data_IF_693630787985
#
_entry.id   IF_693630787985
#
_cell.length_a   1.000
_cell.length_b   1.000
_cell.length_c   1.000
_cell.angle_alpha   90.00
_cell.angle_beta   90.00
_cell.angle_gamma   90.00
#
_symmetry.space_group_name_H-M   'P 1'
#
loop_
_entity.id
_entity.type
_entity.pdbx_description
1 polymer ?
#
# COMPACT_ATOMS: atom_id res chain seq x y z
N UNK A 1 -19.88 -15.43 16.75
CA UNK A 1 -19.22 -14.57 16.57
C UNK A 1 -18.05 -15.09 16.40
N UNK A 2 -16.51 -14.81 15.72
CA UNK A 2 -15.40 -15.90 16.27
C UNK A 2 -14.63 -14.96 17.12
N UNK A 3 -14.49 -16.40 18.01
CA UNK A 3 -13.41 -15.89 19.62
C UNK A 3 -12.06 -16.51 19.04
N UNK A 4 -10.89 -15.03 18.56
CA UNK A 4 -9.63 -15.51 18.43
C UNK A 4 -8.47 -15.77 19.95
N UNK A 5 -8.34 -16.82 19.58
CA UNK A 5 -7.36 -17.34 20.82
C UNK A 5 -5.97 -17.52 20.49
N UNK A 6 -4.92 -17.41 21.14
CA UNK A 6 -5.07 -17.32 22.66
C UNK A 6 -4.81 -15.93 22.90
N UNK A 7 -5.22 -15.31 24.02
CA UNK A 7 -5.27 -13.67 24.13
C UNK A 7 -3.97 -13.75 25.76
N UNK A 8 -3.00 -12.95 25.44
CA UNK A 8 -2.17 -12.68 26.88
C UNK A 8 -2.36 -11.39 27.70
N UNK A 9 -3.28 -10.72 27.28
CA UNK A 9 -3.42 -9.05 27.68
C UNK A 9 -2.08 -8.63 27.90
N UNK A 10 -1.22 -8.72 27.21
CA UNK A 10 -0.43 -7.93 27.21
C UNK A 10 -0.53 -6.61 26.46
N UNK A 11 -0.55 -5.52 26.45
CA UNK A 11 -0.64 -4.64 25.36
C UNK A 11 0.98 -4.11 24.68
N UNK A 12 0.52 -3.96 23.16
CA UNK A 12 1.22 -3.53 22.68
C UNK A 12 1.37 -2.22 21.67
N UNK A 13 1.85 -1.24 22.48
CA UNK A 13 2.46 -0.38 22.07
C UNK A 13 2.86 0.20 20.91
N UNK A 14 2.70 0.94 19.92
CA UNK A 14 3.30 1.26 18.95
C UNK A 14 3.28 3.02 18.65
N UNK A 15 4.17 3.57 17.59
CA UNK A 15 4.24 5.03 17.10
C UNK A 15 3.15 5.20 17.36
N UNK A 16 3.20 6.97 17.82
CA UNK A 16 2.36 8.03 17.91
C UNK A 16 1.75 8.08 16.52
N UNK A 17 2.93 8.46 15.35
CA UNK A 17 2.38 8.92 13.84
C UNK A 17 1.75 7.63 12.96
N UNK A 18 1.99 6.76 13.68
CA UNK A 18 1.57 5.28 13.01
C UNK A 18 0.09 5.05 12.74
N UNK A 19 -0.27 5.42 11.48
CA UNK A 19 -1.61 5.46 10.67
C UNK A 19 -1.52 3.88 10.17
N UNK A 20 -2.69 3.10 11.19
CA UNK A 20 -2.93 1.45 10.38
C UNK A 20 -3.96 1.90 9.30
N UNK A 21 -3.34 1.38 8.14
CA UNK A 21 -4.75 1.15 6.70
C UNK A 21 -5.30 -0.03 6.56
N UNK A 22 -6.52 -0.48 6.21
CA UNK A 22 -7.15 -1.93 5.78
C UNK A 22 -7.75 -1.29 4.86
N UNK A 23 -8.16 -1.95 3.43
CA UNK A 23 -9.32 -2.18 2.38
C UNK A 23 -10.10 -3.40 2.83
N UNK A 24 -11.06 -3.84 2.46
CA UNK A 24 -12.13 -5.12 2.32
C UNK A 24 -13.35 -4.71 1.35
N UNK A 25 -13.50 -5.92 0.53
CA UNK A 25 -14.51 -6.01 -0.18
C UNK A 25 -15.28 -6.04 0.49
N UNK A 26 -16.76 -6.40 -0.04
CA UNK A 26 -18.22 -6.26 0.79
C UNK A 26 -18.71 -6.90 1.48
N UNK A 27 -18.05 -8.37 1.43
CA UNK A 27 -17.75 -9.11 2.48
C UNK A 27 -16.88 -9.23 3.67
N UNK A 28 -16.12 -8.35 3.58
CA UNK A 28 -15.33 -7.82 4.68
C UNK A 28 -13.75 -9.04 4.45
N UNK A 29 -13.13 -9.56 3.69
CA UNK A 29 -12.37 -10.05 3.01
C UNK A 29 -11.28 -8.52 2.74
N UNK A 30 -10.46 -9.26 3.57
CA UNK A 30 -9.24 -7.77 3.07
C UNK A 30 -8.52 -8.03 1.67
N UNK A 31 -8.89 -6.87 1.27
CA UNK A 31 -8.13 -6.68 0.01
C UNK A 31 -6.76 -5.82 -0.25
N UNK A 32 -6.17 -5.11 0.92
CA UNK A 32 -5.00 -4.70 0.96
C UNK A 32 -4.97 -4.15 2.59
N UNK A 33 -3.84 -4.25 3.49
CA UNK A 33 -3.20 -3.48 4.07
C UNK A 33 -1.67 -2.75 4.16
N UNK A 34 -1.76 -1.90 5.15
CA UNK A 34 -0.57 -1.24 4.60
C UNK A 34 0.56 -1.63 5.50
N UNK A 35 2.13 -1.53 5.38
CA UNK A 35 2.85 -1.93 5.86
C UNK A 35 3.28 -1.69 7.66
N UNK A 36 2.07 -0.53 8.30
CA UNK A 36 2.15 -0.37 9.67
C UNK A 36 1.02 -1.28 9.98
N UNK A 37 -0.06 -1.48 9.50
CA UNK A 37 -1.15 -2.48 9.80
C UNK A 37 0.13 -4.11 9.82
N UNK A 38 0.18 -4.42 9.10
CA UNK A 38 1.33 -5.65 9.26
C UNK A 38 1.90 -5.90 10.14
N UNK A 39 2.85 -4.87 10.53
CA UNK A 39 3.77 -5.01 11.62
C UNK A 39 3.15 -4.71 12.78
N UNK A 40 2.33 -3.91 12.98
CA UNK A 40 1.48 -3.85 14.27
C UNK A 40 0.25 -5.18 14.50
N UNK A 41 -0.06 -5.89 13.39
CA UNK A 41 -0.73 -6.74 13.81
C UNK A 41 0.57 -7.94 14.07
N UNK A 42 1.01 -7.90 13.28
CA UNK A 42 2.23 -9.25 13.46
C UNK A 42 1.69 -10.69 12.51
N UNK A 43 0.87 -10.40 11.38
CA UNK A 43 0.65 -11.25 10.64
C UNK A 43 1.49 -10.71 9.44
N UNK A 44 1.96 -11.68 8.72
CA UNK A 44 2.56 -11.36 7.31
C UNK A 44 1.01 -10.87 6.48
N UNK A 45 1.92 -10.25 5.07
CA UNK A 45 1.07 -10.09 3.96
C UNK A 45 0.20 -11.17 3.60
N UNK A 46 0.73 -12.44 3.45
CA UNK A 46 0.23 -13.62 3.29
C UNK A 46 -0.51 -14.21 3.89
N UNK A 47 -0.40 -14.01 5.23
CA UNK A 47 -1.33 -14.66 6.18
C UNK A 47 -2.40 -13.88 6.19
N UNK A 48 -2.80 -12.27 6.04
CA UNK A 48 -3.63 -11.75 6.26
C UNK A 48 -4.54 -11.36 4.93
N UNK A 49 -4.09 -11.56 3.48
CA UNK A 49 -4.91 -10.99 2.54
C UNK A 49 -5.67 -12.13 2.09
N UNK A 50 -6.90 -11.51 1.73
CA UNK A 50 -8.13 -12.16 1.41
C UNK A 50 -8.54 -12.72 2.45
N UNK A 51 -8.42 -12.74 4.03
CA UNK A 51 -8.51 -13.26 5.42
C UNK A 51 -10.00 -12.20 5.85
N UNK A 52 -11.15 -12.74 6.44
CA UNK A 52 -11.47 -12.05 6.82
C UNK A 52 -10.97 -10.86 8.42
N UNK A 53 -11.91 -9.99 7.73
CA UNK A 53 -11.53 -8.62 9.22
C UNK A 53 -11.09 -9.09 9.96
N UNK A 54 -12.14 -9.29 10.34
CA UNK A 54 -12.49 -9.45 12.16
C UNK A 54 -11.21 -11.10 12.47
N UNK A 55 -10.13 -11.36 11.27
CA UNK A 55 -9.32 -12.58 12.28
C UNK A 55 -7.94 -11.34 13.30
N UNK A 56 -8.56 -9.95 13.18
CA UNK A 56 -7.61 -9.41 14.25
C UNK A 56 -8.55 -8.79 15.35
N UNK A 57 -9.89 -9.68 15.31
CA UNK A 57 -10.67 -8.91 16.72
C UNK A 57 -10.30 -9.52 17.88
N UNK A 58 -10.14 -8.68 18.84
CA UNK A 58 -10.24 -8.80 20.04
C UNK A 58 -11.08 -9.89 20.84
N UNK A 59 -11.38 -10.59 21.21
CA UNK A 59 -12.41 -11.12 22.51
C UNK A 59 -12.99 -10.50 23.01
N UNK A 60 -12.96 -9.42 24.02
CA UNK A 60 -12.95 -8.79 24.97
C UNK A 60 -13.89 -7.61 24.02
N UNK A 61 -13.57 -7.58 22.71
CA UNK A 61 -14.65 -6.47 22.08
C UNK A 61 -15.90 -6.98 22.32
N UNK A 62 -17.12 -5.30 22.61
CA UNK A 62 -18.52 -5.76 22.59
C UNK A 62 -18.91 -6.38 21.68
N UNK A 63 -20.04 -7.29 21.47
CA UNK A 63 -20.68 -7.58 19.99
C UNK A 63 -21.79 -6.30 19.73
N UNK A 64 -22.03 -6.01 20.55
CA UNK A 64 -22.78 -4.48 20.04
C UNK A 64 -22.11 -3.24 19.36
N UNK A 65 -21.01 -3.09 19.79
CA UNK A 65 -19.85 -2.00 19.15
C UNK A 65 -19.49 -2.12 17.77
N UNK A 66 -19.51 -3.45 17.71
CA UNK A 66 -19.58 -4.33 15.84
C UNK A 66 -20.81 -4.32 15.30
N UNK A 67 -22.43 -4.53 16.01
CA UNK A 67 -23.25 -4.16 15.20
C UNK A 67 -23.86 -2.63 14.79
N UNK A 68 -23.06 -2.19 15.71
CA UNK A 68 -23.33 -0.32 15.72
C UNK A 68 -22.39 -0.36 14.71
N UNK A 69 -21.49 -0.20 14.51
CA UNK A 69 -20.52 -0.07 13.11
C UNK A 69 -20.99 -0.60 11.92
N UNK A 70 -21.18 -2.27 11.91
CA UNK A 70 -21.96 -2.80 10.78
C UNK A 70 -23.67 -1.75 9.94
N UNK A 71 -24.60 -1.42 11.00
CA UNK A 71 -25.47 -0.17 11.27
C UNK A 71 -24.84 0.53 10.67
N UNK A 72 -24.08 1.28 11.27
CA UNK A 72 -23.77 2.71 10.58
C UNK A 72 -23.55 2.81 9.27
N UNK A 73 -22.08 1.47 9.05
CA UNK A 73 -21.34 1.57 7.78
C UNK A 73 -22.33 1.55 6.37
N UNK A 74 -23.55 0.11 6.91
CA UNK A 74 -24.98 0.15 6.16
C UNK A 74 -25.88 0.79 5.54
N UNK A 75 -25.77 2.09 6.28
CA UNK A 75 -26.26 3.53 6.17
C UNK A 75 -25.65 4.62 5.00
N UNK A 76 -24.13 3.88 4.53
CA UNK A 76 -23.36 4.57 3.93
C UNK A 76 -22.67 5.56 4.89
N UNK A 77 -22.85 5.52 6.09
CA UNK A 77 -22.28 6.56 7.00
C UNK A 77 -20.74 6.04 7.72
N UNK A 78 -20.43 7.24 8.19
CA UNK A 78 -18.72 6.83 8.79
C UNK A 78 -18.95 6.45 10.25
N UNK A 79 -18.28 5.68 10.77
CA UNK A 79 -17.99 5.18 11.71
C UNK A 79 -16.85 5.41 13.07
N UNK A 80 -16.97 5.71 13.58
CA UNK A 80 -15.67 6.28 14.78
C UNK A 80 -15.84 5.58 16.38
N UNK A 81 -15.07 4.72 16.46
CA UNK A 81 -15.14 4.59 17.66
C UNK A 81 -13.61 3.72 18.45
N UNK A 82 -12.95 3.52 19.69
CA UNK A 82 -11.80 2.70 20.03
C UNK A 82 -12.06 1.21 19.71
N UNK A 83 -11.38 0.50 19.22
CA UNK A 83 -11.35 -0.86 19.17
C UNK A 83 -9.90 -1.56 19.55
N UNK A 84 -9.96 -2.91 20.44
CA UNK A 84 -8.91 -3.21 20.84
C UNK A 84 -9.09 -4.37 19.72
N UNK A 85 -7.44 -4.61 19.37
CA UNK A 85 -7.35 -5.98 18.50
C UNK A 85 -6.48 -6.54 19.02
N UNK A 86 -6.14 -7.95 18.29
CA UNK A 86 -5.54 -8.84 18.95
C UNK A 86 -4.14 -9.20 17.68
N UNK A 87 -3.11 -8.87 18.06
CA UNK A 87 -2.26 -9.27 17.26
C UNK A 87 -1.92 -10.83 17.37
N UNK A 88 -0.99 -11.25 16.07
CA UNK A 88 -0.91 -12.78 15.81
C UNK A 88 -0.38 -13.54 17.21
N UNK A 89 0.38 -13.09 17.76
CA UNK A 89 0.99 -14.09 19.30
C UNK A 89 0.09 -13.81 20.00
N UNK A 90 -0.85 -13.06 20.15
CA UNK A 90 -1.85 -12.85 21.29
C UNK A 90 -2.01 -11.88 22.23
N UNK A 91 -0.78 -10.79 21.89
CA UNK A 91 -1.13 -9.86 22.33
C UNK A 91 -2.24 -8.88 22.36
N UNK A 92 -2.50 -7.45 22.19
CA UNK A 92 -3.49 -6.58 21.94
C UNK A 92 -3.08 -4.90 21.75
N UNK A 93 -3.80 -4.79 21.12
CA UNK A 93 -3.30 -3.01 20.52
C UNK A 93 -4.54 -2.38 20.71
N UNK A 94 -4.52 -0.73 20.67
CA UNK A 94 -5.49 -0.27 21.02
C UNK A 94 -5.51 0.43 19.77
N UNK A 95 -6.78 0.85 18.83
CA UNK A 95 -6.66 2.18 18.01
C UNK A 95 -7.80 2.87 18.21
N UNK A 96 -7.84 3.99 17.73
CA UNK A 96 -8.94 4.32 17.20
C UNK A 96 -9.44 4.73 15.82
N UNK A 97 -10.51 3.41 15.63
CA UNK A 97 -11.18 3.49 13.88
C UNK A 97 -11.94 4.06 13.41
N UNK A 98 -11.16 4.30 12.90
CA UNK A 98 -12.24 5.24 11.47
C UNK A 98 -12.46 4.60 10.50
N UNK A 99 -13.81 3.92 10.06
CA UNK A 99 -14.27 2.88 9.52
C UNK A 99 -15.35 3.78 7.81
N UNK A 100 -15.00 4.09 7.19
CA UNK A 100 -15.91 4.26 6.10
C UNK A 100 -16.20 3.46 4.77
N UNK A 101 -17.96 3.53 4.41
CA UNK A 101 -17.88 2.70 2.77
C UNK A 101 -17.00 3.14 2.08
N UNK A 102 -17.11 2.20 0.98
CA UNK A 102 -15.92 3.06 -0.66
C UNK A 102 -17.29 2.57 -1.01
N UNK A 103 -17.44 3.99 -1.79
CA UNK A 103 -18.65 3.44 -2.27
C UNK A 103 -18.02 4.19 -3.89
N UNK A 104 -18.70 3.55 -4.84
CA UNK A 104 -18.71 3.63 -6.40
C UNK A 104 -20.02 3.85 -6.98
N UNK A 105 -20.22 4.52 -8.17
CA UNK A 105 -21.59 4.89 -9.00
C UNK A 105 -23.00 4.61 -7.51
N UNK A 106 -23.23 4.88 -6.79
CA UNK A 106 -24.23 4.45 -5.54
C UNK A 106 -23.67 3.10 -4.75
N UNK A 107 -23.15 2.24 -5.30
CA UNK A 107 -23.05 1.18 -4.98
C UNK A 107 -21.74 0.55 -3.34
N UNK A 108 -21.81 -0.10 -2.80
CA UNK A 108 -20.53 -0.45 -1.89
C UNK A 108 -19.96 -0.88 -2.63
N UNK A 109 -18.38 -0.53 -2.94
CA UNK A 109 -17.28 -1.58 -3.69
C UNK A 109 -16.29 -2.37 -2.31
N UNK A 110 -16.76 -2.28 -1.41
CA UNK A 110 -15.78 -2.71 0.02
C UNK A 110 -16.08 -1.69 0.92
N UNK A 111 -15.17 -1.56 1.99
CA UNK A 111 -14.86 -0.81 3.40
C UNK A 111 -13.69 -0.31 3.81
N UNK A 112 -13.13 0.77 3.70
CA UNK A 112 -12.09 1.03 4.29
C UNK A 112 -11.92 1.61 5.71
N UNK A 113 -10.80 1.53 6.37
CA UNK A 113 -10.37 1.81 7.79
C UNK A 113 -9.24 2.14 8.09
N UNK A 114 -8.91 3.58 8.48
CA UNK A 114 -7.64 4.38 8.84
C UNK A 114 -7.63 4.45 9.79
N UNK A 115 -6.54 4.22 11.04
CA UNK A 115 -6.53 3.89 12.33
C UNK A 115 -5.41 4.43 13.10
N UNK A 116 -5.62 5.39 14.30
CA UNK A 116 -4.82 6.20 14.35
C UNK A 116 -4.42 5.55 16.19
N UNK A 117 -3.43 5.64 16.80
CA UNK A 117 -3.38 5.43 18.76
C UNK A 117 -4.21 6.04 19.18
N UNK A 118 -4.71 5.41 20.15
CA UNK A 118 -5.76 5.37 21.17
C UNK A 118 -4.93 6.26 22.28
N UNK A 119 -5.52 7.26 23.34
CA UNK A 119 -4.75 8.02 24.17
C UNK A 119 -4.82 7.25 25.34
N UNK A 120 -4.14 7.27 26.33
CA UNK A 120 -4.44 6.22 27.31
C UNK A 120 -5.72 6.86 28.55
N UNK A 121 -5.73 7.69 28.48
CA UNK A 121 -7.46 8.10 29.29
C UNK A 121 -8.36 7.38 28.69
N UNK A 122 -8.81 7.72 27.31
CA UNK A 122 -9.76 6.85 26.57
C UNK A 122 -9.43 5.47 26.15
N UNK A 123 -8.55 4.65 26.17
CA UNK A 123 -8.03 3.47 26.43
C UNK A 123 -8.76 2.84 27.82
N UNK A 124 -8.40 3.44 29.25
CA UNK A 124 -8.83 3.31 30.39
C UNK A 124 -10.28 3.44 30.50
N UNK A 125 -10.81 4.31 29.94
CA UNK A 125 -12.29 4.73 29.85
C UNK A 125 -13.04 3.55 29.35
N UNK A 126 -12.72 3.27 28.01
CA UNK A 126 -13.16 1.88 26.91
C UNK A 126 -13.23 1.14 27.35
N UNK A 127 -12.16 0.52 28.51
CA UNK A 127 -11.83 -0.80 28.91
C UNK A 127 -12.89 -0.91 30.12
N UNK A 128 -13.13 0.57 30.82
CA UNK A 128 -14.43 0.26 32.04
C UNK A 128 -15.40 -0.16 31.22
N UNK A 129 -15.56 0.44 30.21
CA UNK A 129 -17.11 0.38 29.44
C UNK A 129 -17.10 -1.04 28.70
N UNK A 130 -16.30 -1.04 28.16
CA UNK A 130 -16.15 -2.69 27.28
C UNK A 130 -16.73 -3.94 28.42
N UNK A 131 -16.07 -3.55 29.51
CA UNK A 131 -16.40 -4.77 30.90
C UNK A 131 -17.65 -4.75 31.03
N UNK A 132 -18.31 -3.54 30.96
CA UNK A 132 -19.58 -3.68 31.64
C UNK A 132 -20.78 -3.93 30.72
N UNK A 133 -20.47 -4.00 29.40
CA UNK A 133 -21.18 -4.54 28.26
C UNK A 133 -21.07 -5.97 27.86
N UNK A 134 -19.92 -6.56 28.26
CA UNK A 134 -19.46 -8.16 28.49
C UNK A 134 -20.52 -8.99 29.54
N UNK A 135 -19.92 -8.22 30.66
CA UNK A 135 -20.72 -8.55 32.00
C UNK A 135 -22.01 -7.96 32.17
N UNK A 136 -22.79 -7.41 31.20
CA UNK A 136 -24.31 -7.42 31.35
C UNK A 136 -24.75 -5.98 31.89
N UNK A 137 -23.56 -5.42 32.71
CA UNK A 137 -23.75 -3.97 33.45
C UNK A 137 -23.70 -3.09 33.07
N UNK A 138 -23.91 -2.75 31.58
CA UNK A 138 -23.96 -1.80 30.97
C UNK A 138 -25.65 -0.86 31.07
N UNK A 139 -26.56 -1.48 31.63
CA UNK A 139 -27.61 -1.01 32.07
C UNK A 139 -28.32 -0.68 30.85
N UNK A 140 -28.07 0.78 31.40
CA UNK A 140 -28.81 2.07 30.03
C UNK A 140 -28.08 2.65 28.84
N UNK A 141 -27.20 2.09 28.64
CA UNK A 141 -26.11 2.94 27.82
C UNK A 141 -26.03 1.83 26.24
N UNK A 142 -26.22 2.46 25.46
CA UNK A 142 -26.03 1.87 24.08
C UNK A 142 -24.95 2.48 23.09
N UNK A 143 -24.63 1.46 22.54
CA UNK A 143 -23.79 2.10 21.05
C UNK A 143 -25.00 2.93 20.13
N UNK A 144 -24.52 4.11 19.13
CA UNK A 144 -24.99 4.56 18.36
C UNK A 144 -23.49 5.31 17.55
N UNK A 145 -23.79 4.88 16.13
CA UNK A 145 -22.59 5.64 15.25
C UNK A 145 -21.51 6.16 16.08
N UNK A 146 -20.82 4.91 16.76
CA UNK A 146 -19.27 5.14 18.02
C UNK A 146 -19.99 5.27 19.11
N UNK A 147 -20.82 6.22 19.45
CA UNK A 147 -20.51 7.09 20.49
C UNK A 147 -21.71 6.08 21.71
N UNK A 148 -21.17 6.26 22.96
CA UNK A 148 -22.10 6.10 23.71
C UNK A 148 -23.56 6.82 24.09
N UNK A 149 -24.66 6.30 24.20
CA UNK A 149 -25.87 7.02 24.26
C UNK A 149 -26.14 6.86 25.82
N UNK A 150 -27.01 7.21 26.75
CA UNK A 150 -27.91 6.20 27.19
C UNK A 150 -29.39 6.59 27.17
N UNK A 151 -29.67 5.32 27.22
CA UNK A 151 -31.36 4.84 27.50
C UNK A 151 -32.55 4.97 28.43
N UNK A 152 -33.73 5.04 28.27
CA UNK A 152 -34.74 4.80 29.37
C UNK A 152 -34.76 6.52 29.88
N UNK A 153 -34.96 6.45 31.17
CA UNK A 153 -34.87 8.09 31.91
C UNK A 153 -34.07 9.00 31.95
N UNK A 154 -32.71 8.25 31.96
CA UNK A 154 -31.51 9.18 31.81
C UNK A 154 -31.45 9.39 30.15
N UNK A 155 -32.23 9.26 29.08
CA UNK A 155 -32.29 9.62 27.63
C UNK A 155 -32.18 10.99 27.72
N UNK A 156 -32.89 12.21 28.36
CA UNK A 156 -32.59 13.46 28.26
C UNK A 156 -30.86 14.00 28.10
N UNK A 157 -30.04 13.32 28.72
CA UNK A 157 -28.52 13.62 28.93
C UNK A 157 -28.48 13.46 27.49
N UNK A 158 -28.66 12.65 26.71
CA UNK A 158 -28.21 11.96 25.41
C UNK A 158 -29.21 12.73 24.28
N UNK A 159 -30.11 13.64 24.39
CA UNK A 159 -30.69 14.13 23.27
C UNK A 159 -30.23 14.82 22.53
N UNK A 160 -29.55 15.70 23.13
CA UNK A 160 -28.63 16.80 22.54
C UNK A 160 -27.56 15.90 21.32
N UNK A 161 -27.40 14.69 21.57
CA UNK A 161 -26.12 14.33 21.05
C UNK A 161 -26.54 13.72 19.58
N UNK A 162 -28.34 13.27 19.71
CA UNK A 162 -28.91 12.62 18.58
C UNK A 162 -30.12 13.45 17.89
N UNK A 163 -29.95 14.77 18.36
CA UNK A 163 -31.34 15.60 17.64
C UNK A 163 -30.92 16.41 16.28
N UNK A 164 -31.09 16.10 15.36
CA UNK A 164 -30.84 16.60 14.00
C UNK A 164 -31.24 18.25 14.56
N UNK A 165 -30.57 19.18 13.77
CA UNK A 165 -30.71 20.22 13.85
C UNK A 165 -31.82 20.69 13.59
N UNK A 166 -32.54 20.39 12.46
CA UNK A 166 -34.01 20.78 12.19
C UNK A 166 -34.94 20.40 13.62
N UNK A 167 -34.69 19.25 14.64
CA UNK A 167 -35.36 19.10 15.69
C UNK A 167 -35.22 19.60 16.44
N UNK A 168 -33.85 20.74 16.58
CA UNK A 168 -33.86 21.18 17.98
C UNK A 168 -34.76 22.72 17.43
N UNK A 169 -34.25 23.37 16.30
CA UNK A 169 -34.70 24.62 15.79
C UNK A 169 -36.81 24.49 15.91
N UNK A 170 -37.07 23.77 15.58
CA UNK A 170 -39.01 23.33 15.74
C UNK A 170 -38.91 22.98 17.17
N UNK A 171 -38.19 22.43 18.06
CA UNK A 171 -38.61 22.17 19.29
C UNK A 171 -38.47 23.68 20.19
N UNK A 172 -37.33 24.33 19.90
CA UNK A 172 -37.07 25.67 20.70
C UNK A 172 -38.23 26.57 20.29
N UNK A 173 -38.57 26.91 18.69
CA UNK A 173 -40.32 27.48 18.54
C UNK A 173 -41.19 27.26 18.76
N UNK A 174 -41.38 25.97 18.82
CA UNK A 174 -42.32 25.15 19.71
C UNK A 174 -42.53 25.62 21.50
N UNK A 175 -41.66 25.95 21.77
CA UNK A 175 -41.76 26.11 23.38
C UNK A 175 -42.22 27.66 23.23
N UNK A 176 -41.08 28.11 22.69
CA UNK A 176 -40.99 29.79 22.27
C UNK A 176 -42.22 30.51 22.05
N UNK A 177 -43.00 29.89 21.09
CA UNK A 177 -44.41 30.34 20.83
C UNK A 177 -45.75 30.85 21.72
N UNK A 178 -46.33 29.38 22.51
CA UNK A 178 -47.06 29.50 24.14
C UNK A 178 -45.92 29.99 25.01
N UNK A 179 -44.96 29.98 25.52
CA UNK A 179 -44.25 31.42 26.24
C UNK A 179 -44.78 33.07 26.24
N UNK A 180 -44.27 33.40 24.78
CA UNK A 180 -44.81 34.66 24.07
C UNK A 180 -46.86 34.92 24.48
N UNK A 181 -47.14 33.84 24.07
CA UNK A 181 -48.15 34.10 24.35
C UNK A 181 -49.00 34.12 25.64
N UNK A 182 -48.10 33.45 26.79
CA UNK A 182 -48.49 33.33 28.11
C UNK A 182 -48.14 34.72 28.40
N UNK A 183 -46.62 35.41 27.99
CA UNK A 183 -46.50 36.57 28.48
C UNK A 183 -47.87 37.87 28.02
N UNK A 184 -48.82 37.85 26.49
CA UNK A 184 -49.53 38.54 26.62
C UNK A 184 -50.70 38.14 27.31
N UNK A 185 -50.78 37.06 27.96
CA UNK A 185 -52.06 36.74 28.46
C UNK A 185 -51.66 37.57 30.02
N UNK A 186 -50.58 36.99 30.43
CA UNK A 186 -50.01 37.85 31.56
C UNK A 186 -50.42 39.34 31.69
N UNK A 187 -49.18 40.15 30.80
CA UNK A 187 -49.92 41.64 30.52
C UNK A 187 -51.25 41.98 30.20
N UNK A 188 -52.57 40.93 30.92
CA UNK A 188 -53.97 40.84 30.55
C UNK A 188 -54.56 40.97 29.48
N UNK A 189 -53.80 40.88 28.18
CA UNK A 189 -54.62 40.67 27.37
C UNK A 189 -56.05 39.37 27.53
N UNK A 190 -56.76 39.48 26.84
CA UNK A 190 -57.76 38.69 26.87
C UNK A 190 -58.95 38.79 25.98
N UNK A 191 -59.97 37.86 26.07
CA UNK A 191 -60.98 37.56 24.72
C UNK A 191 -60.32 37.21 23.24
N UNK A 192 -60.72 38.20 22.28
CA UNK A 192 -60.17 38.30 20.79
C UNK A 192 -58.96 39.06 20.95
N UNK A 193 -58.70 39.76 21.31
CA UNK A 193 -57.17 40.80 21.61
C UNK A 193 -56.17 39.38 21.70
N UNK A 194 -56.17 38.65 22.81
CA UNK A 194 -55.40 37.38 22.90
C UNK A 194 -55.30 36.78 22.23
N UNK A 195 -56.47 36.53 21.28
CA UNK A 195 -56.71 35.56 20.07
C UNK A 195 -55.86 36.01 18.77
N UNK A 196 -55.97 36.87 18.61
CA UNK A 196 -55.04 37.70 17.67
C UNK A 196 -53.40 37.73 18.26
N UNK A 197 -53.30 38.01 19.23
CA UNK A 197 -52.10 38.39 19.73
C UNK A 197 -51.27 36.96 19.58
N UNK A 198 -51.87 35.84 19.98
CA UNK A 198 -51.51 34.32 19.99
C UNK A 198 -51.41 34.06 18.33
N UNK A 199 -52.48 34.71 17.18
CA UNK A 199 -52.10 34.27 15.76
C UNK A 199 -50.71 34.78 15.27
N UNK A 200 -50.92 35.67 15.18
CA UNK A 200 -49.46 36.91 15.30
C UNK A 200 -48.26 35.91 15.64
N UNK A 201 -48.18 35.99 17.16
CA UNK A 201 -47.05 35.32 17.51
C UNK A 201 -46.70 33.76 16.74
N UNK A 202 -47.74 33.30 16.79
CA UNK A 202 -47.66 31.61 15.80
C UNK A 202 -47.14 32.03 14.64
N UNK A 203 -47.90 32.93 14.10
CA UNK A 203 -47.75 33.46 12.72
C UNK A 203 -45.85 33.70 12.48
N UNK A 204 -45.48 34.73 12.82
CA UNK A 204 -44.18 34.95 13.63
C UNK A 204 -43.34 34.41 13.20
N UNK A 205 -43.12 33.23 14.29
CA UNK A 205 -42.56 31.90 15.10
C UNK A 205 -42.69 31.26 13.75
N UNK A 206 -43.83 30.85 12.94
CA UNK A 206 -43.82 29.69 11.85
C UNK A 206 -42.87 30.35 10.83
N UNK A 207 -42.89 32.17 10.42
CA UNK A 207 -42.15 32.65 9.34
C UNK A 207 -40.68 32.54 9.84
N UNK A 208 -39.98 32.71 11.46
CA UNK A 208 -38.95 33.20 11.69
C UNK A 208 -38.20 30.74 11.53
N UNK A 209 -39.20 30.69 11.47
CA UNK A 209 -38.66 28.37 11.56
C UNK A 209 -38.54 28.54 10.24
N UNK A 210 -39.37 29.11 9.18
CA UNK A 210 -39.21 28.37 7.51
C UNK A 210 -38.00 29.33 7.55
N UNK A 211 -37.70 30.73 7.30
CA UNK A 211 -36.66 31.24 7.25
C UNK A 211 -35.47 30.39 7.83
N UNK A 212 -35.42 30.45 9.37
CA UNK A 212 -34.00 29.28 9.51
C UNK A 212 -33.64 27.89 8.89
N UNK A 213 -34.96 27.15 8.48
CA UNK A 213 -35.11 26.10 7.78
C UNK A 213 -33.76 25.95 6.66
N UNK A 214 -34.73 26.92 5.90
CA UNK A 214 -33.84 27.84 4.60
C UNK A 214 -32.62 28.10 4.36
N UNK A 215 -32.27 28.89 5.48
CA UNK A 215 -30.97 29.59 5.51
C UNK A 215 -29.64 28.88 6.31
N UNK A 216 -29.77 27.97 7.74
CA UNK A 216 -29.15 27.14 8.27
C UNK A 216 -29.49 25.70 8.29
N UNK A 217 -30.54 25.54 8.10
CA UNK A 217 -30.71 23.53 8.02
C UNK A 217 -30.78 23.19 7.06
N UNK A 218 -31.12 23.54 5.71
CA UNK A 218 -31.12 22.73 4.20
C UNK A 218 -29.61 23.08 3.77
N UNK A 219 -28.88 24.29 4.25
CA UNK A 219 -27.87 23.97 3.76
C UNK A 219 -26.56 23.24 4.42
N UNK A 220 -27.55 23.26 5.83
CA UNK A 220 -26.13 22.02 6.43
C UNK A 220 -26.01 20.94 6.11
N UNK A 221 -27.61 20.00 5.50
CA UNK A 221 -28.13 19.18 5.18
C UNK A 221 -26.97 18.67 3.64
N UNK A 222 -27.16 19.00 2.64
CA UNK A 222 -26.22 19.78 1.92
C UNK A 222 -24.60 19.34 2.34
N UNK A 223 -24.34 20.66 3.09
CA UNK A 223 -22.71 19.85 3.42
C UNK A 223 -22.50 18.47 3.68
N UNK A 224 -23.39 18.51 4.97
CA UNK A 224 -22.88 16.83 5.32
C UNK A 224 -22.77 15.66 4.42
N UNK A 225 -24.05 16.12 2.99
CA UNK A 225 -23.83 15.34 2.48
C UNK A 225 -23.31 14.80 1.13
N UNK A 226 -22.58 16.49 1.18
CA UNK A 226 -21.59 16.31 -0.14
C UNK A 226 -20.56 15.56 0.63
N UNK A 227 -20.02 16.09 2.41
CA UNK A 227 -19.02 15.69 2.75
C UNK A 227 -18.81 14.30 2.96
N UNK A 228 -20.31 13.54 3.08
CA UNK A 228 -19.88 12.24 2.83
C UNK A 228 -19.64 11.22 1.44
N UNK A 229 -20.23 12.04 0.58
CA UNK A 229 -19.97 11.70 -0.71
C UNK A 229 -18.44 11.59 -1.36
N UNK A 230 -17.68 12.93 -0.44
CA UNK A 230 -16.42 12.78 -0.39
C UNK A 230 -15.38 12.17 0.26
N UNK A 231 -16.09 12.20 1.56
CA UNK A 231 -15.27 10.59 2.26
C UNK A 231 -15.53 9.49 1.80
N UNK A 232 -16.50 8.69 1.10
CA UNK A 232 -16.41 7.66 0.25
C UNK A 232 -16.03 7.17 -0.82
N UNK A 233 -15.34 8.50 -1.44
CA UNK A 233 -14.75 8.59 -2.82
C UNK A 233 -15.91 8.42 -4.42
N UNK A 234 -17.02 8.77 -3.84
CA UNK A 234 -18.32 8.90 -4.57
C UNK A 234 -18.15 9.93 -5.56
N UNK A 235 -18.12 11.33 -5.07
CA UNK A 235 -18.36 12.74 -5.89
C UNK A 235 -17.65 12.62 -6.98
N UNK A 236 -17.80 13.34 -8.00
CA UNK A 236 -17.14 13.55 -9.29
C UNK A 236 -17.78 15.17 -9.48
N UNK A 237 -18.72 15.54 -9.14
CA UNK A 237 -19.27 17.36 -9.63
C UNK A 237 -19.87 17.27 -8.23
N UNK A 238 -18.64 18.14 -7.43
CA UNK A 238 -19.04 18.75 -6.13
C UNK A 238 -19.92 19.28 -5.82
N UNK A 239 -21.32 19.21 -4.86
CA UNK A 239 -22.39 20.35 -5.00
C UNK A 239 -21.87 21.91 -4.69
N UNK A 240 -22.57 22.53 -5.36
CA UNK A 240 -22.29 24.23 -5.58
C UNK A 240 -23.27 24.76 -4.91
N UNK A 241 -22.85 25.79 -4.33
CA UNK A 241 -23.91 26.32 -3.17
C UNK A 241 -23.32 28.22 -3.12
N UNK A 242 -24.68 28.89 -3.87
CA UNK A 242 -24.48 30.51 -4.45
C UNK A 242 -24.45 31.26 -2.95
N UNK A 243 -23.17 31.03 -2.21
CA UNK A 243 -23.31 31.54 -0.78
C UNK A 243 -21.47 31.72 -0.21
N UNK A 244 -21.53 32.74 0.21
CA UNK A 244 -19.77 33.03 0.40
C UNK A 244 -19.73 33.28 2.35
N UNK A 245 -20.52 33.22 2.93
CA UNK A 245 -20.65 32.97 4.54
C UNK A 245 -19.67 31.46 4.45
N UNK A 246 -19.86 31.20 6.11
CA UNK A 246 -19.27 30.47 6.74
C UNK A 246 -19.79 28.40 6.38
N UNK A 247 -21.30 28.66 5.73
CA UNK A 247 -21.28 27.35 5.46
C UNK A 247 -21.15 27.52 3.55
N UNK A 248 -20.98 28.37 3.07
CA UNK A 248 -20.62 28.32 2.04
C UNK A 248 -19.25 28.12 1.61
N UNK A 249 -18.30 28.48 2.32
CA UNK A 249 -17.04 28.16 2.65
C UNK A 249 -16.15 26.92 3.17
N UNK A 250 -17.58 26.70 3.84
CA UNK A 250 -16.88 25.08 3.96
C UNK A 250 -17.24 24.05 3.26
N UNK A 251 -18.32 24.07 2.56
CA UNK A 251 -18.77 23.34 1.54
C UNK A 251 -17.91 23.55 0.38
N UNK A 252 -17.00 24.84 -0.16
CA UNK A 252 -15.83 25.08 -0.69
C UNK A 252 -15.09 24.13 0.00
N UNK A 253 -14.82 24.20 0.92
CA UNK A 253 -13.14 23.66 1.10
C UNK A 253 -13.62 22.18 1.44
N UNK A 254 -14.71 21.20 1.61
CA UNK A 254 -14.71 19.98 1.25
C UNK A 254 -14.77 20.06 0.06
N UNK A 255 -15.38 20.53 -0.86
CA UNK A 255 -15.27 20.38 -2.68
C UNK A 255 -13.46 20.18 -2.65
N UNK A 256 -12.69 20.87 -2.30
CA UNK A 256 -11.28 21.20 -2.62
C UNK A 256 -10.36 20.05 -2.09
N UNK A 257 -10.73 19.57 -1.13
CA UNK A 257 -10.57 18.33 -0.64
C UNK A 257 -10.82 17.30 -1.24
N UNK A 258 -11.56 16.90 -1.26
CA UNK A 258 -12.36 15.93 -2.38
C UNK A 258 -11.68 15.95 -3.73
N UNK A 259 -11.06 17.33 -4.64
CA UNK A 259 -10.63 17.20 -5.63
C UNK A 259 -9.01 16.92 -5.47
N UNK A 260 -8.33 17.32 -4.35
CA UNK A 260 -7.19 17.45 -3.87
C UNK A 260 -6.92 15.29 -4.15
N UNK A 261 -7.52 15.10 -3.08
CA UNK A 261 -7.68 13.87 -2.70
C UNK A 261 -7.59 12.94 -4.57
N UNK A 262 -8.67 13.71 -5.40
CA UNK A 262 -8.33 12.56 -6.52
C UNK A 262 -7.61 13.22 -7.65
N UNK A 263 -6.75 13.84 -7.29
CA UNK A 263 -5.64 14.68 -8.28
C UNK A 263 -4.61 13.78 -7.52
N UNK A 264 -4.51 13.45 -6.17
CA UNK A 264 -3.36 12.50 -5.38
C UNK A 264 -3.46 11.31 -6.02
N UNK A 265 -4.70 10.65 -6.18
CA UNK A 265 -5.30 9.25 -6.25
C UNK A 265 -4.90 8.96 -8.20
N UNK A 266 -5.14 9.88 -8.64
CA UNK A 266 -4.40 9.93 -10.24
C UNK A 266 -3.13 10.48 -10.40
N UNK A 267 -2.50 11.17 -10.13
CA UNK A 267 -0.97 11.31 -10.03
C UNK A 267 -0.39 9.92 -9.38
N UNK A 268 -0.99 9.23 -8.37
CA UNK A 268 -0.13 7.78 -7.54
C UNK A 268 -0.28 6.76 -8.72
N UNK A 269 -1.39 7.02 -9.50
CA UNK A 269 -1.97 6.00 -10.21
C UNK A 269 -0.79 5.74 -11.99
N UNK A 270 -0.47 7.15 -12.15
CA UNK A 270 0.35 7.44 -13.02
C UNK A 270 1.99 7.17 -12.84
N UNK A 271 2.33 7.42 -11.71
CA UNK A 271 3.09 6.70 -11.21
C UNK A 271 3.59 5.55 -11.01
N UNK A 272 2.73 4.48 -10.52
CA UNK A 272 2.48 2.51 -10.41
C UNK A 272 2.71 2.85 -11.72
N UNK A 273 1.96 3.45 -13.09
CA UNK A 273 2.17 2.71 -14.06
C UNK A 273 3.50 3.29 -14.97
N UNK A 274 4.04 4.06 -14.53
CA UNK A 274 5.66 4.32 -14.81
C UNK A 274 6.54 3.45 -14.33
N UNK A 275 6.29 3.28 -12.96
CA UNK A 275 7.14 2.11 -12.04
C UNK A 275 7.01 0.47 -12.79
N UNK A 276 5.66 0.34 -13.38
CA UNK A 276 5.17 -0.97 -14.01
C UNK A 276 6.42 -1.05 -15.43
N UNK A 277 6.20 0.44 -15.98
CA UNK A 277 6.98 0.02 -17.68
C UNK A 277 8.25 0.09 -17.66
N UNK A 278 8.56 0.86 -16.45
CA UNK A 278 9.93 0.34 -16.41
C UNK A 278 10.58 -0.22 -15.64
N UNK A 279 10.13 -1.54 -14.60
CA UNK A 279 10.40 -2.44 -14.52
C UNK A 279 10.37 -3.88 -15.42
N UNK A 280 9.29 -3.02 -16.39
CA UNK A 280 8.86 -4.37 -17.95
C UNK A 280 10.38 -4.07 -18.25
N UNK A 281 10.35 -3.09 -18.65
CA UNK A 281 11.77 -2.88 -19.71
C UNK A 281 13.27 -3.27 -18.62
N UNK A 282 13.32 -3.45 -17.77
CA UNK A 282 14.47 -3.76 -17.34
C UNK A 282 14.36 -5.31 -17.03
N UNK A 283 13.26 -6.13 -17.20
CA UNK A 283 13.37 -7.38 -17.13
C UNK A 283 13.39 -7.90 -18.39
N UNK A 284 12.92 -7.07 -19.66
CA UNK A 284 13.08 -7.14 -21.11
C UNK A 284 14.72 -7.33 -20.94
N UNK A 285 15.27 -5.88 -21.01
CA UNK A 285 16.68 -6.04 -20.85
C UNK A 285 17.51 -7.11 -20.51
N UNK A 286 17.09 -7.58 -19.02
CA UNK A 286 17.82 -8.47 -18.38
C UNK A 286 17.85 -10.14 -18.96
N UNK A 287 16.47 -9.99 -19.74
CA UNK A 287 16.75 -11.58 -20.51
C UNK A 287 17.55 -11.47 -21.95
N UNK A 288 17.66 -10.08 -22.44
CA UNK A 288 18.64 -9.79 -23.86
C UNK A 288 20.17 -10.05 -23.31
N UNK A 289 20.41 -9.52 -22.32
CA UNK A 289 21.74 -9.22 -21.38
C UNK A 289 22.40 -10.40 -21.06
N UNK A 290 21.17 -11.88 -20.61
CA UNK A 290 21.00 -13.12 -20.19
C UNK A 290 21.63 -14.04 -21.61
N UNK A 291 21.00 -14.06 -22.66
CA UNK A 291 21.09 -13.95 -24.06
C UNK A 291 22.55 -13.74 -24.60
N UNK A 292 22.84 -12.54 -24.36
CA UNK A 292 24.13 -11.95 -24.89
C UNK A 292 25.31 -12.55 -24.07
N UNK A 293 25.01 -12.87 -22.59
CA UNK A 293 25.76 -13.82 -21.95
C UNK A 293 26.56 -15.11 -22.10
N UNK A 294 25.02 -15.81 -22.78
CA UNK A 294 25.63 -16.89 -23.22
C UNK A 294 26.15 -17.38 -24.43
N UNK A 295 25.49 -16.32 -25.13
CA UNK A 295 26.79 -16.08 -26.72
C UNK A 295 27.64 -16.12 -26.05
N UNK A 296 28.55 -15.25 -25.41
CA UNK A 296 29.82 -14.17 -24.94
C UNK A 296 30.64 -15.82 -24.57
N UNK A 297 29.94 -16.70 -23.73
CA UNK A 297 30.18 -17.91 -23.03
C UNK A 297 30.92 -18.85 -24.36
N UNK A 298 29.66 -18.95 -24.50
CA UNK A 298 30.29 -19.65 -25.94
C UNK A 298 31.60 -19.35 -27.07
N UNK A 299 31.19 -18.03 -27.38
CA UNK A 299 32.44 -17.39 -28.02
C UNK A 299 34.06 -17.66 -27.48
N UNK A 300 33.69 -17.27 -26.20
CA UNK A 300 34.86 -17.61 -25.40
C UNK A 300 35.37 -19.47 -25.13
N UNK A 301 34.88 -20.11 -24.91
CA UNK A 301 34.46 -21.27 -24.71
C UNK A 301 35.37 -22.00 -26.46
N UNK A 302 35.11 -21.39 -27.79
CA UNK A 302 35.27 -21.60 -28.77
C UNK A 302 36.85 -20.98 -29.12
N UNK A 303 37.28 -20.09 -28.60
CA UNK A 303 38.13 -19.03 -28.47
C UNK A 303 39.24 -19.84 -27.89
N UNK A 304 38.93 -20.24 -26.27
CA UNK A 304 39.85 -21.39 -25.69
C UNK A 304 40.28 -22.46 -26.33
N UNK A 305 39.38 -23.36 -27.15
CA UNK A 305 39.07 -24.60 -28.03
C UNK A 305 40.23 -24.30 -29.09
N UNK A 306 40.84 -22.86 -29.69
CA UNK A 306 41.55 -22.26 -30.80
C UNK A 306 42.76 -22.13 -29.84
N UNK A 307 42.98 -21.45 -29.19
CA UNK A 307 44.12 -21.37 -28.61
C UNK A 307 44.63 -22.83 -27.87
N UNK A 308 43.72 -23.50 -27.35
CA UNK A 308 44.51 -24.85 -27.10
C UNK A 308 45.32 -25.79 -28.36
N UNK A 309 44.54 -25.74 -29.65
CA UNK A 309 44.95 -26.16 -30.81
C UNK A 309 46.48 -25.47 -31.63
N UNK A 310 46.30 -24.48 -31.46
CA UNK A 310 47.25 -23.70 -31.65
C UNK A 310 48.53 -24.01 -30.76
N UNK A 311 48.31 -24.28 -29.50
CA UNK A 311 49.33 -24.30 -28.41
C UNK A 311 50.07 -25.78 -28.83
N UNK A 312 49.61 -26.40 -29.02
CA UNK A 312 49.17 -27.85 -29.92
C UNK A 312 50.30 -27.78 -30.72
N UNK A 313 49.65 -27.45 -32.01
CA UNK A 313 50.46 -26.82 -33.50
C UNK A 313 51.81 -26.42 -33.08
N UNK A 314 52.19 -25.24 -32.38
CA UNK A 314 53.12 -24.71 -31.66
C UNK A 314 54.27 -25.53 -31.41
N UNK A 315 53.53 -26.63 -30.44
CA UNK A 315 54.65 -27.27 -29.40
C UNK A 315 54.97 -28.93 -30.57
N UNK A 316 54.48 -29.17 -31.46
CA UNK A 316 54.39 -30.01 -32.48
C UNK A 316 55.54 -29.44 -33.33
N UNK A 317 55.61 -28.03 -33.87
CA UNK A 317 56.04 -27.42 -34.80
C UNK A 317 57.90 -27.14 -34.11
N UNK A 318 57.83 -26.93 -32.28
CA UNK A 318 59.21 -27.24 -32.25
C UNK A 318 59.81 -28.33 -32.27
N UNK A 319 58.99 -29.29 -31.60
CA UNK A 319 59.29 -30.91 -31.97
C UNK A 319 60.17 -31.17 -33.16
N UNK A 320 59.23 -30.74 -34.20
CA UNK A 320 59.80 -30.89 -35.75
C UNK A 320 61.04 -30.16 -36.09
N UNK A 321 61.42 -29.01 -35.04
CA UNK A 321 62.34 -28.22 -35.09
C UNK A 321 63.83 -28.63 -34.80
N UNK A 322 63.51 -29.28 -34.00
CA UNK A 322 64.22 -30.12 -32.89
C UNK A 322 65.04 -31.67 -33.65
N UNK A 323 63.84 -31.99 -34.36
CA UNK A 323 64.39 -33.19 -35.02
C UNK A 323 65.24 -32.57 -36.59
N UNK A 324 64.75 -31.98 -36.85
CA UNK A 324 65.35 -31.28 -38.50
C UNK A 324 66.78 -31.19 -37.81
N UNK A 325 67.14 -30.14 -36.39
CA UNK A 325 68.58 -29.42 -36.76
C UNK A 325 69.20 -31.14 -36.14
N UNK A 326 68.90 -31.65 -35.52
CA UNK A 326 69.37 -33.22 -35.47
C UNK A 326 69.81 -33.59 -36.69
N UNK A 327 68.63 -33.67 -37.39
CA UNK A 327 68.99 -34.38 -38.74
C UNK A 327 70.01 -33.47 -39.20
N UNK A 328 70.02 -32.17 -39.50
CA UNK A 328 71.01 -31.20 -40.32
C UNK A 328 72.43 -31.66 -39.32
N UNK A 329 72.79 -31.57 -38.16
CA UNK A 329 73.55 -32.28 -37.48
C UNK A 329 74.49 -33.66 -38.17
N UNK A 330 73.38 -34.13 -37.93
CA UNK A 330 73.93 -35.28 -38.35
C UNK A 330 74.74 -35.61 -40.34
N UNK A 331 73.99 -34.80 -40.81
CA UNK A 331 73.93 -34.63 -42.00
C UNK A 331 75.66 -33.81 -42.70
N UNK A 332 75.51 -32.92 -41.96
CA UNK A 332 76.91 -32.25 -41.35
C UNK A 332 77.90 -33.15 -40.78
N UNK A 333 77.75 -33.92 -40.28
CA UNK A 333 79.14 -34.79 -39.87
C UNK A 333 79.19 -36.06 -40.51
N UNK A 334 78.29 -36.11 -41.45
CA UNK A 334 78.50 -37.15 -42.79
C UNK A 334 79.55 -36.45 -43.85
N UNK A 335 78.70 -35.48 -44.48
CA UNK A 335 79.81 -34.40 -45.01
C UNK A 335 80.82 -34.41 -44.58
N UNK A 336 80.92 -34.05 -43.65
CA UNK A 336 82.35 -33.77 -42.90
C UNK A 336 83.49 -34.47 -42.89
N UNK A 337 83.00 -36.18 -42.31
CA UNK A 337 83.62 -37.56 -42.54
C UNK A 337 84.02 -37.57 -44.38
N UNK A 338 82.65 -37.01 -45.01
CA UNK A 338 82.97 -37.26 -46.63
C UNK A 338 84.35 -36.67 -47.24
N UNK A 339 84.01 -35.44 -46.78
CA UNK A 339 85.01 -34.25 -46.82
C UNK A 339 86.61 -35.11 -46.46
N UNK A 340 86.66 -35.60 -45.55
CA UNK A 340 87.75 -36.45 -44.44
C UNK A 340 88.23 -37.28 -46.02
N UNK A 341 87.69 -38.15 -46.14
CA UNK A 341 87.81 -39.31 -46.99
C UNK A 341 88.20 -39.03 -48.56
N UNK A 342 87.25 -38.03 -48.95
CA UNK A 342 88.09 -37.06 -50.57
C UNK A 342 89.62 -36.44 -50.13
N UNK A 343 89.65 -35.83 -49.00
CA UNK A 343 90.70 -35.08 -48.86
C UNK A 343 92.10 -36.30 -48.76
N UNK A 344 91.69 -37.40 -47.94
CA UNK A 344 92.55 -38.63 -47.78
C UNK A 344 92.57 -39.07 -49.29
N UNK A 345 92.03 -39.26 -50.21
CA UNK A 345 92.02 -39.78 -51.80
C UNK A 345 92.86 -38.95 -52.53
N UNK A 346 92.77 -37.37 -52.16
CA UNK A 346 93.34 -36.22 -53.07
C UNK A 346 94.67 -36.67 -52.33
N UNK A 347 95.32 -36.63 -51.06
CA UNK A 347 96.34 -37.11 -50.80
C UNK A 347 97.35 -38.27 -51.23
N UNK A 348 96.40 -39.54 -51.26
CA UNK A 348 96.86 -41.06 -51.77
C UNK A 348 97.02 -40.20 -53.77
N UNK A 349 96.59 -39.76 -54.51
CA UNK A 349 96.57 -39.43 -55.40
C UNK A 349 97.95 -38.44 -55.99
N UNK A 350 98.10 -37.22 -55.05
CA UNK A 350 99.05 -36.72 -54.76
C UNK A 350 100.69 -36.69 -54.42
N UNK A 351 100.73 -38.20 -53.89
CA UNK A 351 101.65 -38.92 -53.47
C UNK A 351 101.97 -39.95 -54.61
N UNK A 352 101.06 -40.01 -55.81
CA UNK A 352 101.70 -40.83 -57.21
C UNK A 352 102.14 -40.21 -58.17
N UNK A 353 103.23 -38.92 -57.84
CA UNK A 353 104.10 -39.19 -59.54
C UNK A 353 104.89 -39.89 -60.02
N UNK A 354 104.80 -41.31 -59.54
CA UNK A 354 105.66 -42.24 -60.07
C UNK A 354 105.67 -43.43 -60.72
N UNK A 355 104.21 -43.65 -61.49
CA UNK A 355 104.05 -44.61 -62.36
C UNK A 355 103.46 -44.59 -63.65
N UNK A 356 104.41 -43.40 -64.50
CA UNK A 356 104.27 -43.18 -65.83
C UNK A 356 105.26 -42.99 -66.78
N UNK A 357 106.12 -43.53 -65.78
CA UNK A 357 107.79 -43.28 -66.58
C UNK A 357 108.54 -44.66 -66.52
N UNK A 358 108.25 -45.74 -67.73
CA UNK A 358 109.02 -47.16 -68.07
C UNK A 358 108.32 -47.47 -69.14
N UNK A 359 108.92 -47.25 -70.46
CA UNK A 359 108.67 -47.72 -71.76
C UNK A 359 109.08 -49.55 -71.77
N UNK A 360 108.68 -50.24 -72.75
CA UNK A 360 109.53 -49.98 -73.86
C UNK A 360 108.67 -50.29 -75.47
N UNK A 361 108.97 -49.76 -76.50
CA UNK A 361 109.15 -50.46 -77.78
C UNK A 361 110.16 -51.43 -78.04
N UNK A 362 109.05 -52.86 -78.80
CA UNK A 362 109.85 -53.20 -80.14
C UNK A 362 108.95 -53.98 -80.83
N UNK A 363 109.33 -53.35 -82.09
CA UNK A 363 108.71 -54.04 -83.67
C UNK A 363 109.03 -55.69 -83.70
N UNK A 364 108.59 -56.32 -84.84
CA UNK A 364 108.63 -55.64 -86.01
C UNK A 364 108.05 -55.05 -87.14
#
# INVERSE_FOLDING_TARGET
>A
MRNNQPVTQREFEFADDATLMSTTDVDSHITYANAAFIQVSGFSPEEIEGQPHNVVRHPDMPKEAFADMWATLGRGEPWTALVKNRRKNGDHYWVRANAIPVMRNGQPKGYMSVRTKATRDEIAAAEALYRDFREGKAGSRRFHKGLILRTGALRVASVFQTMSVRARLVSTLCVLAPAVVGTGWAAGLSGGALAAFAGAAIGVTAAAGLWLDAQIVRPLRQLRDEALRVATGESRNGARMNRVDEIGMTLRTINQLGLMFRWLVDDVSEQVLNVQRASNEIAQGNNDLSARTEQASTSVQQTAASMAEMTATVSSNAETALQANQLSVSASEAAGRGGQAVNEVVATMTTSPRARARLPTSSP
#
